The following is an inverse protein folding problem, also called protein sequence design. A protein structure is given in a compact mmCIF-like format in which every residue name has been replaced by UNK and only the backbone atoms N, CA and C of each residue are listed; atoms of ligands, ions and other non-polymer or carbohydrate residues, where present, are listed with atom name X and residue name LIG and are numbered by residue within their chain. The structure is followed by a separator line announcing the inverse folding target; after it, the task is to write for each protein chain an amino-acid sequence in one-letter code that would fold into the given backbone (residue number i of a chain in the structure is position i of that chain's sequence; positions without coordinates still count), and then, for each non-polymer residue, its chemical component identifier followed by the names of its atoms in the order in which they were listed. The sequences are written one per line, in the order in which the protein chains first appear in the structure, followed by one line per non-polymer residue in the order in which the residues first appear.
data_IF_826068449841
#
_entry.id   IF_826068449841
#
_cell.length_a   1.000
_cell.length_b   1.000
_cell.length_c   1.000
_cell.angle_alpha   90.00
_cell.angle_beta   90.00
_cell.angle_gamma   90.00
#
_symmetry.space_group_name_H-M   'P 1'
#
loop_
_entity.id
_entity.type
_entity.pdbx_description
1 polymer ?
2 non-polymer ?
3 non-polymer ?
4 non-polymer ?
5 water ?
#
# COMPACT_ATOMS: atom_id res chain seq x y z
N UNK A 1 18.54 0.92 5.14
CA UNK A 1 18.25 -0.12 6.15
C UNK A 1 16.79 -0.63 5.99
N UNK A 2 16.31 -1.28 7.02
CA UNK A 2 14.99 -1.88 7.00
C UNK A 2 13.86 -0.87 6.73
N UNK A 3 13.89 0.29 7.41
CA UNK A 3 12.86 1.30 7.20
C UNK A 3 12.83 1.83 5.77
N UNK A 4 14.01 2.11 5.20
CA UNK A 4 14.06 2.52 3.78
C UNK A 4 13.55 1.40 2.86
N UNK A 5 13.89 0.16 3.14
CA UNK A 5 13.42 -0.93 2.29
C UNK A 5 11.87 -0.99 2.26
N UNK A 6 11.20 -0.70 3.37
CA UNK A 6 9.72 -0.62 3.36
C UNK A 6 9.27 0.41 2.35
N UNK A 7 9.93 1.58 2.33
CA UNK A 7 9.61 2.65 1.34
C UNK A 7 9.89 2.19 -0.11
N UNK A 8 11.04 1.53 -0.33
CA UNK A 8 11.35 0.97 -1.64
C UNK A 8 10.23 0.04 -2.15
N UNK A 9 9.85 -0.92 -1.31
CA UNK A 9 8.86 -1.92 -1.72
C UNK A 9 7.50 -1.23 -1.94
N UNK A 10 7.11 -0.32 -1.06
CA UNK A 10 5.83 0.38 -1.20
C UNK A 10 5.79 1.22 -2.50
N UNK A 11 6.93 1.75 -2.99
CA UNK A 11 6.91 2.55 -4.21
C UNK A 11 6.62 1.77 -5.46
N UNK A 12 6.81 0.45 -5.45
CA UNK A 12 6.42 -0.41 -6.59
C UNK A 12 5.76 -1.73 -6.09
N UNK A 13 4.78 -1.54 -5.19
CA UNK A 13 4.29 -2.68 -4.39
C UNK A 13 3.66 -3.80 -5.19
N UNK A 14 2.84 -3.42 -6.19
CA UNK A 14 2.16 -4.40 -6.97
C UNK A 14 3.17 -5.40 -7.60
N UNK A 15 4.19 -4.84 -8.26
CA UNK A 15 5.16 -5.66 -8.97
C UNK A 15 6.06 -6.45 -8.01
N UNK A 16 6.56 -5.82 -6.95
CA UNK A 16 7.34 -6.56 -5.93
C UNK A 16 6.54 -7.72 -5.26
N UNK A 17 5.27 -7.45 -4.93
CA UNK A 17 4.42 -8.46 -4.27
C UNK A 17 4.26 -9.70 -5.18
N UNK A 18 3.83 -9.51 -6.43
CA UNK A 18 3.64 -10.69 -7.26
C UNK A 18 4.96 -11.47 -7.51
N UNK A 19 6.05 -10.73 -7.71
CA UNK A 19 7.36 -11.34 -8.02
C UNK A 19 7.88 -12.13 -6.82
N UNK A 20 7.78 -11.54 -5.62
CA UNK A 20 8.20 -12.30 -4.43
C UNK A 20 7.34 -13.52 -4.14
N UNK A 21 6.00 -13.34 -4.26
CA UNK A 21 5.14 -14.47 -4.02
C UNK A 21 5.35 -15.59 -5.08
N UNK A 22 5.58 -15.21 -6.34
CA UNK A 22 5.93 -16.20 -7.36
C UNK A 22 7.27 -16.92 -7.03
N UNK A 23 8.24 -16.14 -6.55
CA UNK A 23 9.52 -16.76 -6.16
C UNK A 23 9.32 -17.81 -5.07
N UNK A 24 8.43 -17.52 -4.09
CA UNK A 24 8.04 -18.44 -3.02
C UNK A 24 7.39 -19.73 -3.62
N UNK A 25 6.35 -19.54 -4.47
CA UNK A 25 5.67 -20.71 -5.04
C UNK A 25 6.59 -21.57 -5.95
N UNK A 26 7.56 -20.92 -6.66
CA UNK A 26 8.47 -21.69 -7.54
C UNK A 26 9.60 -22.34 -6.75
N UNK A 27 10.06 -21.74 -5.64
CA UNK A 27 11.07 -22.42 -4.81
C UNK A 27 10.53 -23.60 -4.06
N UNK A 28 9.25 -23.50 -3.65
CA UNK A 28 8.58 -24.51 -2.81
C UNK A 28 7.26 -24.94 -3.47
N UNK A 29 7.35 -25.74 -4.56
CA UNK A 29 6.10 -26.03 -5.31
C UNK A 29 5.04 -26.78 -4.51
N UNK A 30 5.43 -27.57 -3.50
CA UNK A 30 4.47 -28.30 -2.64
C UNK A 30 3.56 -27.33 -1.87
N UNK A 31 3.97 -26.06 -1.72
CA UNK A 31 3.13 -25.06 -1.06
C UNK A 31 1.83 -24.74 -1.78
N UNK A 32 1.71 -25.15 -3.08
CA UNK A 32 0.42 -25.16 -3.77
C UNK A 32 -0.65 -26.07 -3.10
N UNK A 33 -0.28 -26.95 -2.13
CA UNK A 33 -1.29 -27.73 -1.38
C UNK A 33 -2.32 -26.77 -0.74
N UNK A 34 -1.90 -25.53 -0.39
CA UNK A 34 -2.80 -24.48 0.22
C UNK A 34 -3.49 -23.58 -0.78
N UNK A 35 -3.09 -23.67 -2.06
CA UNK A 35 -3.54 -22.85 -3.17
C UNK A 35 -3.85 -23.78 -4.37
N UNK A 36 -4.86 -24.63 -4.21
CA UNK A 36 -5.18 -25.66 -5.23
C UNK A 36 -5.49 -25.04 -6.62
N UNK A 37 -6.03 -23.83 -6.59
CA UNK A 37 -6.37 -23.05 -7.81
C UNK A 37 -5.16 -22.60 -8.66
N UNK A 38 -4.00 -22.54 -8.04
CA UNK A 38 -2.79 -22.11 -8.72
C UNK A 38 -2.05 -23.27 -9.45
N UNK A 39 -2.46 -24.52 -9.26
CA UNK A 39 -1.85 -25.68 -9.95
C UNK A 39 -1.99 -25.57 -11.51
N UNK A 40 -0.94 -25.97 -12.26
CA UNK A 40 -0.98 -26.02 -13.73
C UNK A 40 -0.95 -24.69 -14.45
N UNK A 41 -0.34 -23.70 -13.81
CA UNK A 41 -0.35 -22.33 -14.30
C UNK A 41 1.08 -21.78 -14.32
N UNK A 42 1.45 -21.14 -15.42
CA UNK A 42 2.72 -20.39 -15.49
C UNK A 42 2.59 -19.07 -14.69
N UNK A 43 3.74 -18.42 -14.46
CA UNK A 43 3.72 -17.12 -13.77
C UNK A 43 2.78 -16.11 -14.46
N UNK A 44 2.88 -16.02 -15.80
CA UNK A 44 2.04 -15.08 -16.53
C UNK A 44 0.52 -15.49 -16.45
N UNK A 45 0.19 -16.78 -16.33
CA UNK A 45 -1.19 -17.18 -16.10
C UNK A 45 -1.71 -16.86 -14.68
N UNK A 46 -0.86 -16.96 -13.68
CA UNK A 46 -1.21 -16.59 -12.31
C UNK A 46 -1.47 -15.10 -12.16
N UNK A 47 -0.62 -14.27 -12.79
CA UNK A 47 -0.79 -12.83 -12.74
C UNK A 47 -2.11 -12.34 -13.41
N UNK A 48 -2.71 -13.12 -14.28
CA UNK A 48 -4.00 -12.72 -14.88
C UNK A 48 -5.20 -13.46 -14.22
N UNK A 49 -5.01 -14.02 -13.01
CA UNK A 49 -6.07 -14.56 -12.19
C UNK A 49 -6.43 -13.57 -11.07
N UNK A 50 -7.73 -13.16 -11.01
CA UNK A 50 -8.08 -12.02 -10.12
C UNK A 50 -7.72 -12.24 -8.65
N UNK A 51 -7.97 -13.47 -8.18
CA UNK A 51 -7.76 -13.73 -6.75
C UNK A 51 -6.28 -13.87 -6.42
N UNK A 52 -5.41 -14.24 -7.39
CA UNK A 52 -3.96 -14.20 -7.14
C UNK A 52 -3.53 -12.77 -6.97
N UNK A 53 -3.98 -11.88 -7.85
CA UNK A 53 -3.67 -10.48 -7.73
C UNK A 53 -4.17 -9.93 -6.43
N UNK A 54 -5.37 -10.35 -5.99
CA UNK A 54 -5.97 -9.89 -4.68
C UNK A 54 -5.31 -10.34 -3.44
N UNK A 55 -5.07 -11.65 -3.20
CA UNK A 55 -4.31 -12.19 -2.03
C UNK A 55 -3.03 -11.53 -2.04
N UNK A 56 -2.31 -11.51 -3.15
CA UNK A 56 -0.95 -11.11 -3.10
C UNK A 56 -0.80 -9.61 -2.68
N UNK A 57 -1.63 -8.74 -3.26
CA UNK A 57 -1.62 -7.31 -2.90
C UNK A 57 -1.92 -7.12 -1.38
N UNK A 58 -2.98 -7.82 -0.90
CA UNK A 58 -3.31 -7.65 0.48
C UNK A 58 -2.26 -8.26 1.44
N UNK A 59 -1.58 -9.37 1.05
CA UNK A 59 -0.42 -9.96 1.82
C UNK A 59 0.57 -8.84 2.03
N UNK A 60 1.01 -8.21 0.94
CA UNK A 60 2.09 -7.26 1.02
C UNK A 60 1.68 -5.90 1.65
N UNK A 61 0.44 -5.44 1.39
CA UNK A 61 -0.02 -4.22 2.08
C UNK A 61 0.08 -4.41 3.58
N UNK A 62 -0.45 -5.53 4.09
CA UNK A 62 -0.43 -5.78 5.53
C UNK A 62 0.97 -6.09 6.05
N UNK A 63 1.76 -6.87 5.29
CA UNK A 63 3.14 -7.16 5.74
C UNK A 63 3.95 -5.88 5.91
N UNK A 64 3.81 -4.94 5.00
CA UNK A 64 4.52 -3.66 5.16
C UNK A 64 4.11 -2.89 6.41
N UNK A 65 2.82 -2.92 6.76
CA UNK A 65 2.38 -2.30 8.03
C UNK A 65 2.96 -3.00 9.25
N UNK A 66 2.97 -4.33 9.27
CA UNK A 66 3.57 -5.10 10.39
C UNK A 66 5.05 -4.71 10.52
N UNK A 67 5.77 -4.67 9.38
CA UNK A 67 7.18 -4.23 9.38
C UNK A 67 7.36 -2.80 9.93
N UNK A 68 6.47 -1.90 9.51
CA UNK A 68 6.55 -0.49 9.93
C UNK A 68 6.30 -0.32 11.43
N UNK A 69 5.39 -1.16 11.98
CA UNK A 69 5.11 -1.11 13.43
C UNK A 69 6.11 -1.86 14.31
N UNK A 70 7.05 -2.60 13.72
CA UNK A 70 8.04 -3.33 14.45
C UNK A 70 9.08 -2.38 15.11
N UNK A 71 9.77 -2.88 16.13
CA UNK A 71 10.96 -2.22 16.74
C UNK A 71 12.17 -3.15 16.51
N UNK A 72 13.23 -2.65 15.87
CA UNK A 72 14.44 -3.49 15.59
C UNK A 72 14.04 -4.87 14.99
N UNK A 73 13.10 -4.82 14.03
CA UNK A 73 12.67 -6.03 13.29
C UNK A 73 11.93 -7.06 14.16
N UNK A 74 11.40 -6.62 15.31
CA UNK A 74 10.58 -7.46 16.19
C UNK A 74 9.12 -6.94 16.11
N UNK A 75 8.19 -7.76 15.58
CA UNK A 75 6.80 -7.28 15.40
C UNK A 75 6.04 -7.17 16.73
N UNK A 76 4.98 -6.35 16.72
CA UNK A 76 4.04 -6.30 17.83
C UNK A 76 3.38 -7.63 18.07
N UNK A 77 3.22 -8.02 19.33
CA UNK A 77 2.44 -9.21 19.66
C UNK A 77 1.00 -9.14 19.10
N UNK A 78 0.37 -7.97 19.14
CA UNK A 78 -1.01 -7.81 18.60
C UNK A 78 -1.07 -8.11 17.10
N UNK A 79 -0.01 -7.75 16.37
CA UNK A 79 0.02 -8.08 14.94
C UNK A 79 0.11 -9.61 14.69
N UNK A 80 0.91 -10.29 15.52
CA UNK A 80 0.99 -11.73 15.42
C UNK A 80 -0.38 -12.37 15.78
N UNK A 81 -1.00 -11.92 16.87
CA UNK A 81 -2.37 -12.46 17.24
C UNK A 81 -3.39 -12.32 16.07
N UNK A 82 -3.40 -11.15 15.43
CA UNK A 82 -4.30 -10.95 14.26
C UNK A 82 -4.04 -11.94 13.12
N UNK A 83 -2.79 -12.16 12.78
CA UNK A 83 -2.41 -13.10 11.73
C UNK A 83 -2.79 -14.57 12.02
N UNK A 84 -2.59 -15.00 13.27
CA UNK A 84 -2.98 -16.34 13.68
C UNK A 84 -4.49 -16.55 13.62
N UNK A 85 -5.26 -15.54 14.03
CA UNK A 85 -6.71 -15.69 14.17
C UNK A 85 -7.51 -15.47 12.93
N UNK A 86 -6.90 -14.99 11.87
CA UNK A 86 -7.60 -14.81 10.58
C UNK A 86 -8.18 -16.15 10.11
N UNK A 87 -9.49 -16.19 9.81
CA UNK A 87 -10.11 -17.48 9.51
C UNK A 87 -9.46 -18.13 8.26
N UNK A 88 -8.95 -17.31 7.34
CA UNK A 88 -8.24 -17.78 6.13
C UNK A 88 -6.92 -18.50 6.35
N UNK A 89 -6.31 -18.25 7.51
CA UNK A 89 -5.06 -18.87 7.91
C UNK A 89 -5.25 -20.13 8.82
N UNK A 90 -6.47 -20.67 8.92
CA UNK A 90 -6.70 -21.82 9.85
C UNK A 90 -5.90 -23.10 9.54
N UNK A 91 -5.64 -23.34 8.26
CA UNK A 91 -4.81 -24.51 7.87
C UNK A 91 -3.30 -24.32 7.87
N UNK A 92 -2.81 -23.17 8.34
CA UNK A 92 -1.38 -22.85 8.26
C UNK A 92 -0.58 -23.20 9.53
N UNK A 93 0.70 -23.46 9.33
CA UNK A 93 1.67 -23.60 10.40
C UNK A 93 2.82 -22.59 10.17
N UNK A 94 3.68 -22.45 11.18
CA UNK A 94 4.75 -21.44 11.08
C UNK A 94 5.69 -21.74 9.89
N UNK A 95 5.83 -23.01 9.48
CA UNK A 95 6.69 -23.36 8.35
C UNK A 95 6.30 -22.72 7.02
N UNK A 96 4.99 -22.42 6.86
CA UNK A 96 4.50 -21.74 5.64
C UNK A 96 5.10 -20.32 5.61
N UNK A 97 5.10 -19.66 6.79
CA UNK A 97 5.67 -18.31 6.92
C UNK A 97 7.20 -18.30 6.82
N UNK A 98 7.86 -19.28 7.44
CA UNK A 98 9.32 -19.40 7.35
C UNK A 98 9.75 -19.42 5.88
N UNK A 99 9.10 -20.28 5.10
CA UNK A 99 9.45 -20.46 3.68
C UNK A 99 9.20 -19.20 2.86
N UNK A 100 8.10 -18.49 3.12
CA UNK A 100 7.86 -17.23 2.46
C UNK A 100 9.07 -16.26 2.64
N UNK A 101 9.52 -16.15 3.90
CA UNK A 101 10.63 -15.22 4.20
C UNK A 101 11.99 -15.71 3.67
N UNK A 102 12.23 -17.01 3.63
CA UNK A 102 13.48 -17.51 2.99
C UNK A 102 13.50 -17.08 1.49
N UNK A 103 12.35 -17.20 0.82
CA UNK A 103 12.23 -16.81 -0.58
C UNK A 103 12.40 -15.31 -0.77
N UNK A 104 11.78 -14.53 0.13
CA UNK A 104 11.87 -13.08 0.09
C UNK A 104 13.34 -12.56 0.22
N UNK A 105 14.04 -13.13 1.18
CA UNK A 105 15.46 -12.76 1.40
C UNK A 105 16.32 -13.16 0.20
N UNK A 106 16.09 -14.36 -0.36
CA UNK A 106 16.84 -14.78 -1.55
C UNK A 106 16.60 -13.85 -2.75
N UNK A 107 15.34 -13.44 -2.93
CA UNK A 107 14.97 -12.47 -3.95
C UNK A 107 15.73 -11.13 -3.78
N UNK A 108 15.76 -10.61 -2.55
CA UNK A 108 16.44 -9.34 -2.29
C UNK A 108 17.96 -9.46 -2.59
N UNK A 109 18.59 -10.53 -2.16
CA UNK A 109 20.03 -10.73 -2.43
C UNK A 109 20.35 -10.81 -3.93
N UNK A 110 19.44 -11.38 -4.72
CA UNK A 110 19.66 -11.52 -6.16
C UNK A 110 19.31 -10.27 -6.96
N UNK A 111 18.60 -9.32 -6.35
CA UNK A 111 18.10 -8.12 -7.03
C UNK A 111 19.22 -7.16 -7.48
N UNK A 112 20.34 -7.16 -6.79
CA UNK A 112 21.44 -6.19 -7.22
C UNK A 112 21.11 -4.73 -6.83
N UNK A 113 20.20 -4.58 -5.88
CA UNK A 113 19.92 -3.25 -5.34
C UNK A 113 20.70 -2.95 -4.04
N UNK A 114 20.06 -2.28 -3.06
CA UNK A 114 20.70 -1.99 -1.78
C UNK A 114 19.81 -2.40 -0.61
N UNK A 115 19.03 -3.50 -0.79
CA UNK A 115 18.19 -4.00 0.30
C UNK A 115 19.09 -4.43 1.48
N UNK A 116 18.55 -4.27 2.70
CA UNK A 116 19.20 -4.78 3.92
C UNK A 116 18.70 -6.18 4.19
N UNK A 117 19.25 -7.15 3.44
CA UNK A 117 18.69 -8.52 3.45
C UNK A 117 18.76 -9.19 4.82
N UNK A 118 19.81 -8.90 5.56
CA UNK A 118 19.96 -9.43 6.90
C UNK A 118 18.82 -8.99 7.85
N UNK A 119 18.41 -7.74 7.76
CA UNK A 119 17.26 -7.29 8.54
C UNK A 119 15.96 -8.06 8.21
N UNK A 120 15.70 -8.29 6.91
CA UNK A 120 14.52 -9.08 6.52
C UNK A 120 14.58 -10.52 7.01
N UNK A 121 15.78 -11.10 7.04
CA UNK A 121 15.95 -12.43 7.58
C UNK A 121 15.59 -12.47 9.09
N UNK A 122 16.09 -11.47 9.85
CA UNK A 122 15.69 -11.34 11.25
C UNK A 122 14.18 -11.12 11.46
N UNK A 123 13.61 -10.23 10.63
CA UNK A 123 12.15 -9.97 10.72
C UNK A 123 11.38 -11.26 10.52
N UNK A 124 11.73 -12.05 9.48
CA UNK A 124 10.98 -13.30 9.24
C UNK A 124 11.13 -14.27 10.39
N UNK A 125 12.33 -14.42 10.96
CA UNK A 125 12.51 -15.29 12.15
C UNK A 125 11.69 -14.79 13.35
N UNK A 126 11.70 -13.48 13.56
CA UNK A 126 11.01 -12.90 14.71
C UNK A 126 9.48 -12.97 14.55
N UNK A 127 9.00 -12.84 13.30
CA UNK A 127 7.57 -13.02 13.04
C UNK A 127 7.14 -14.46 13.33
N UNK A 128 7.93 -15.43 12.86
CA UNK A 128 7.68 -16.82 13.17
C UNK A 128 7.58 -17.10 14.68
N UNK A 129 8.53 -16.59 15.45
CA UNK A 129 8.51 -16.82 16.92
C UNK A 129 7.33 -16.11 17.63
N UNK A 130 6.92 -14.95 17.11
CA UNK A 130 5.73 -14.26 17.61
C UNK A 130 4.43 -15.02 17.25
N UNK A 131 4.37 -15.60 16.03
CA UNK A 131 3.19 -16.40 15.64
C UNK A 131 3.07 -17.61 16.54
N UNK A 132 4.17 -18.30 16.82
CA UNK A 132 4.14 -19.42 17.77
C UNK A 132 3.60 -19.03 19.18
N UNK A 133 4.12 -17.93 19.73
CA UNK A 133 3.68 -17.45 21.05
C UNK A 133 2.21 -17.05 21.08
N UNK A 134 1.69 -16.62 19.90
CA UNK A 134 0.28 -16.22 19.75
C UNK A 134 -0.68 -17.41 19.48
N UNK A 135 -0.14 -18.60 19.24
CA UNK A 135 -0.94 -19.79 19.10
C UNK A 135 -0.84 -20.62 17.81
N UNK A 136 -0.03 -20.21 16.84
CA UNK A 136 0.11 -21.00 15.60
C UNK A 136 0.94 -22.25 15.84
N UNK A 137 0.51 -23.39 15.29
CA UNK A 137 1.28 -24.64 15.40
C UNK A 137 2.47 -24.72 14.42
N UNK B 1 -8.99 7.08 14.78
CA UNK B 1 -8.60 8.47 14.40
C UNK B 1 -7.76 8.49 13.13
N UNK B 2 -6.99 9.57 12.94
CA UNK B 2 -6.22 9.79 11.71
C UNK B 2 -5.21 8.66 11.47
N UNK B 3 -4.47 8.24 12.51
CA UNK B 3 -3.49 7.16 12.35
C UNK B 3 -4.15 5.84 11.95
N UNK B 4 -5.28 5.49 12.58
CA UNK B 4 -6.00 4.29 12.13
C UNK B 4 -6.48 4.43 10.70
N UNK B 5 -6.95 5.60 10.28
CA UNK B 5 -7.43 5.77 8.90
C UNK B 5 -6.29 5.48 7.88
N UNK B 6 -5.05 5.90 8.21
CA UNK B 6 -3.91 5.56 7.32
C UNK B 6 -3.79 4.03 7.17
N UNK B 7 -3.96 3.28 8.28
CA UNK B 7 -3.94 1.82 8.24
C UNK B 7 -5.12 1.25 7.45
N UNK B 8 -6.33 1.79 7.64
CA UNK B 8 -7.48 1.36 6.85
C UNK B 8 -7.23 1.53 5.32
N UNK B 9 -6.76 2.69 4.93
CA UNK B 9 -6.53 2.99 3.52
C UNK B 9 -5.37 2.10 2.98
N UNK B 10 -4.27 1.97 3.73
CA UNK B 10 -3.15 1.13 3.28
C UNK B 10 -3.55 -0.32 3.11
N UNK B 11 -4.44 -0.85 3.98
CA UNK B 11 -4.79 -2.23 3.89
C UNK B 11 -5.41 -2.63 2.56
N UNK B 12 -6.08 -1.69 1.88
CA UNK B 12 -6.69 -1.94 0.55
C UNK B 12 -6.41 -0.75 -0.38
N UNK B 13 -5.13 -0.38 -0.49
CA UNK B 13 -4.76 0.92 -1.07
C UNK B 13 -5.19 1.07 -2.53
N UNK B 14 -4.99 0.06 -3.38
CA UNK B 14 -5.31 0.20 -4.80
C UNK B 14 -6.81 0.49 -5.00
N UNK B 15 -7.64 -0.17 -4.21
CA UNK B 15 -9.11 0.03 -4.33
C UNK B 15 -9.57 1.42 -3.87
N UNK B 16 -9.10 1.80 -2.67
CA UNK B 16 -9.43 3.14 -2.15
C UNK B 16 -8.89 4.25 -3.06
N UNK B 17 -7.65 4.11 -3.57
CA UNK B 17 -7.05 5.11 -4.42
C UNK B 17 -7.90 5.38 -5.67
N UNK B 18 -8.32 4.29 -6.35
CA UNK B 18 -9.15 4.44 -7.55
C UNK B 18 -10.49 5.12 -7.20
N UNK B 19 -11.13 4.63 -6.12
CA UNK B 19 -12.46 5.16 -5.77
C UNK B 19 -12.45 6.65 -5.39
N UNK B 20 -11.42 7.07 -4.64
CA UNK B 20 -11.30 8.46 -4.21
C UNK B 20 -10.96 9.37 -5.42
N UNK B 21 -10.02 8.91 -6.28
CA UNK B 21 -9.68 9.71 -7.45
C UNK B 21 -10.88 9.87 -8.38
N UNK B 22 -11.68 8.79 -8.57
CA UNK B 22 -12.93 8.97 -9.36
C UNK B 22 -13.91 9.92 -8.74
N UNK B 23 -14.03 9.87 -7.40
CA UNK B 23 -14.92 10.84 -6.74
C UNK B 23 -14.48 12.30 -7.01
N UNK B 24 -13.17 12.54 -6.97
CA UNK B 24 -12.63 13.87 -7.35
C UNK B 24 -12.95 14.26 -8.80
N UNK B 25 -12.63 13.36 -9.74
CA UNK B 25 -12.88 13.70 -11.14
C UNK B 25 -14.38 13.93 -11.45
N UNK B 26 -15.25 13.16 -10.79
CA UNK B 26 -16.69 13.34 -11.00
C UNK B 26 -17.25 14.59 -10.34
N UNK B 27 -16.71 14.99 -9.17
CA UNK B 27 -17.16 16.21 -8.50
C UNK B 27 -16.70 17.46 -9.29
N UNK B 28 -15.51 17.41 -9.91
CA UNK B 28 -14.87 18.58 -10.57
C UNK B 28 -14.49 18.19 -11.98
N UNK B 29 -15.46 18.13 -12.91
CA UNK B 29 -15.10 17.65 -14.26
C UNK B 29 -14.04 18.50 -15.00
N UNK B 30 -13.93 19.80 -14.69
CA UNK B 30 -12.92 20.66 -15.35
C UNK B 30 -11.50 20.28 -14.92
N UNK B 31 -11.35 19.58 -13.79
CA UNK B 31 -10.04 19.09 -13.37
C UNK B 31 -9.46 17.96 -14.25
N UNK B 32 -10.28 17.36 -15.10
CA UNK B 32 -9.77 16.29 -15.99
C UNK B 32 -8.80 16.78 -17.09
N UNK B 33 -8.75 18.09 -17.29
CA UNK B 33 -7.75 18.75 -18.12
C UNK B 33 -6.29 18.50 -17.77
N UNK B 34 -6.01 18.21 -16.51
CA UNK B 34 -4.73 17.75 -16.06
C UNK B 34 -4.46 16.31 -16.38
N UNK B 35 -5.51 15.59 -16.82
CA UNK B 35 -5.50 14.17 -17.05
C UNK B 35 -6.19 13.90 -18.43
N UNK B 36 -5.59 14.46 -19.49
CA UNK B 36 -6.20 14.40 -20.83
C UNK B 36 -6.46 12.98 -21.32
N UNK B 37 -5.69 12.03 -20.86
CA UNK B 37 -5.76 10.60 -21.25
C UNK B 37 -6.97 9.80 -20.63
N UNK B 38 -7.62 10.40 -19.65
CA UNK B 38 -8.83 9.81 -19.03
C UNK B 38 -10.14 10.36 -19.54
N UNK B 39 -10.12 11.25 -20.50
CA UNK B 39 -11.32 11.90 -21.06
C UNK B 39 -12.14 10.81 -21.80
N UNK B 40 -13.47 10.92 -21.71
CA UNK B 40 -14.36 10.09 -22.52
C UNK B 40 -14.53 8.64 -22.07
N UNK B 41 -14.32 8.37 -20.77
CA UNK B 41 -14.35 7.03 -20.18
C UNK B 41 -15.14 7.04 -18.86
N UNK B 42 -16.07 6.07 -18.69
CA UNK B 42 -16.81 5.92 -17.41
C UNK B 42 -15.90 5.39 -16.29
N UNK B 43 -16.44 5.29 -15.11
CA UNK B 43 -15.65 4.80 -13.93
C UNK B 43 -15.15 3.40 -14.20
N UNK B 44 -16.04 2.51 -14.66
CA UNK B 44 -15.64 1.13 -14.92
C UNK B 44 -14.65 1.03 -16.07
N UNK B 45 -14.87 1.81 -17.13
CA UNK B 45 -13.89 1.86 -18.23
C UNK B 45 -12.45 2.26 -17.74
N UNK B 46 -12.35 3.27 -16.86
CA UNK B 46 -11.06 3.70 -16.28
C UNK B 46 -10.48 2.55 -15.43
N UNK B 47 -11.27 1.96 -14.55
CA UNK B 47 -10.74 0.88 -13.68
C UNK B 47 -10.30 -0.38 -14.45
N UNK B 48 -10.81 -0.60 -15.64
CA UNK B 48 -10.40 -1.83 -16.34
C UNK B 48 -9.00 -1.70 -16.91
N UNK B 49 -8.52 -0.45 -17.04
CA UNK B 49 -7.20 -0.21 -17.59
C UNK B 49 -6.13 -0.35 -16.49
N UNK B 50 -5.18 -1.29 -16.61
CA UNK B 50 -4.14 -1.44 -15.55
C UNK B 50 -3.42 -0.13 -15.26
N UNK B 51 -3.19 0.72 -16.29
CA UNK B 51 -2.45 1.94 -16.04
C UNK B 51 -3.15 2.88 -15.02
N UNK B 52 -4.48 2.85 -14.97
CA UNK B 52 -5.23 3.74 -14.06
C UNK B 52 -4.93 3.35 -12.60
N UNK B 53 -5.15 2.08 -12.29
CA UNK B 53 -4.84 1.59 -10.94
C UNK B 53 -3.35 1.69 -10.57
N UNK B 54 -2.45 1.43 -11.53
CA UNK B 54 -1.04 1.49 -11.26
C UNK B 54 -0.63 2.93 -10.82
N UNK B 55 -1.06 3.88 -11.62
CA UNK B 55 -0.79 5.28 -11.34
C UNK B 55 -1.41 5.74 -9.98
N UNK B 56 -2.71 5.48 -9.78
CA UNK B 56 -3.39 5.95 -8.55
C UNK B 56 -2.81 5.34 -7.30
N UNK B 57 -2.46 4.06 -7.38
CA UNK B 57 -1.85 3.40 -6.19
C UNK B 57 -0.54 4.11 -5.77
N UNK B 58 0.29 4.48 -6.76
CA UNK B 58 1.56 5.14 -6.49
C UNK B 58 1.31 6.55 -5.90
N UNK B 59 0.32 7.27 -6.41
CA UNK B 59 -0.09 8.54 -5.86
C UNK B 59 -0.46 8.43 -4.37
N UNK B 60 -1.35 7.48 -4.10
CA UNK B 60 -1.84 7.33 -2.72
C UNK B 60 -0.80 6.74 -1.77
N UNK B 61 0.17 5.97 -2.27
CA UNK B 61 1.30 5.58 -1.43
C UNK B 61 2.03 6.83 -0.93
N UNK B 62 2.39 7.74 -1.83
CA UNK B 62 3.05 9.01 -1.39
C UNK B 62 2.14 9.83 -0.46
N UNK B 63 0.86 9.90 -0.76
CA UNK B 63 -0.04 10.65 0.13
C UNK B 63 0.01 10.06 1.56
N UNK B 64 -0.04 8.73 1.68
CA UNK B 64 -0.03 8.08 3.01
C UNK B 64 1.31 8.32 3.72
N UNK B 65 2.44 8.32 2.98
CA UNK B 65 3.74 8.65 3.62
C UNK B 65 3.75 10.06 4.21
N UNK B 66 3.22 11.04 3.43
CA UNK B 66 3.11 12.42 3.91
C UNK B 66 2.21 12.48 5.14
N UNK B 67 1.05 11.82 5.06
CA UNK B 67 0.10 11.80 6.21
C UNK B 67 0.76 11.17 7.45
N UNK B 68 1.48 10.07 7.29
CA UNK B 68 2.09 9.40 8.44
C UNK B 68 3.21 10.24 9.09
N UNK B 69 3.95 11.02 8.27
CA UNK B 69 5.00 11.89 8.79
C UNK B 69 4.49 13.17 9.40
N UNK B 70 3.21 13.53 9.23
CA UNK B 70 2.66 14.77 9.78
C UNK B 70 2.60 14.67 11.31
N UNK B 71 2.56 15.86 11.92
CA UNK B 71 2.37 16.01 13.37
C UNK B 71 1.01 16.71 13.54
N UNK B 72 0.05 16.10 14.27
CA UNK B 72 -1.26 16.73 14.49
C UNK B 72 -1.88 17.24 13.17
N UNK B 73 -1.77 16.40 12.12
CA UNK B 73 -2.35 16.72 10.80
C UNK B 73 -1.69 17.95 10.10
N UNK B 74 -0.46 18.31 10.51
CA UNK B 74 0.33 19.36 9.88
C UNK B 74 1.49 18.68 9.14
N UNK B 75 1.48 18.69 7.78
CA UNK B 75 2.56 18.02 7.04
C UNK B 75 3.89 18.74 7.22
N UNK B 76 4.99 17.99 7.06
CA UNK B 76 6.34 18.58 7.08
C UNK B 76 6.53 19.50 5.90
N UNK B 77 7.26 20.59 6.12
CA UNK B 77 7.61 21.54 5.03
C UNK B 77 8.40 20.84 3.92
N UNK B 78 9.28 19.91 4.32
CA UNK B 78 10.07 19.20 3.33
C UNK B 78 9.19 18.32 2.40
N UNK B 79 8.12 17.72 2.95
CA UNK B 79 7.18 16.94 2.12
C UNK B 79 6.35 17.86 1.19
N UNK B 80 5.93 19.03 1.69
CA UNK B 80 5.28 20.00 0.83
C UNK B 80 6.22 20.42 -0.34
N UNK B 81 7.49 20.67 -0.01
CA UNK B 81 8.49 21.03 -1.06
C UNK B 81 8.66 19.94 -2.13
N UNK B 82 8.70 18.69 -1.70
CA UNK B 82 8.77 17.56 -2.68
C UNK B 82 7.57 17.66 -3.66
N UNK B 83 6.37 17.85 -3.12
CA UNK B 83 5.16 17.95 -3.94
C UNK B 83 5.13 19.13 -4.92
N UNK B 84 5.68 20.27 -4.45
CA UNK B 84 5.81 21.45 -5.32
C UNK B 84 6.83 21.22 -6.47
N UNK B 85 7.97 20.59 -6.14
CA UNK B 85 9.10 20.47 -7.10
C UNK B 85 8.97 19.33 -8.09
N UNK B 86 8.09 18.36 -7.82
CA UNK B 86 7.92 17.25 -8.76
C UNK B 86 7.58 17.75 -10.15
N UNK B 87 8.33 17.30 -11.16
CA UNK B 87 8.07 17.71 -12.53
C UNK B 87 6.62 17.50 -13.01
N UNK B 88 6.01 16.42 -12.55
CA UNK B 88 4.62 16.08 -12.90
C UNK B 88 3.62 17.12 -12.37
N UNK B 89 4.03 17.91 -11.34
CA UNK B 89 3.19 18.92 -10.74
C UNK B 89 3.48 20.37 -11.21
N UNK B 90 4.26 20.53 -12.30
CA UNK B 90 4.59 21.85 -12.77
C UNK B 90 3.32 22.58 -13.22
N UNK B 91 3.23 23.87 -12.99
CA UNK B 91 1.92 24.56 -13.24
C UNK B 91 0.58 24.14 -12.54
N UNK B 92 0.58 23.24 -11.54
CA UNK B 92 -0.53 23.17 -10.58
C UNK B 92 -0.54 24.38 -9.67
N UNK B 93 -1.71 24.67 -9.10
CA UNK B 93 -1.87 25.65 -8.05
C UNK B 93 -2.49 25.03 -6.81
N UNK B 94 -2.52 25.78 -5.70
CA UNK B 94 -3.03 25.16 -4.49
C UNK B 94 -4.53 24.77 -4.58
N UNK B 95 -5.30 25.47 -5.40
CA UNK B 95 -6.70 25.10 -5.62
C UNK B 95 -6.93 23.72 -6.14
N UNK B 96 -6.01 23.18 -6.94
CA UNK B 96 -6.15 21.79 -7.40
C UNK B 96 -6.17 20.83 -6.17
N UNK B 97 -5.27 21.09 -5.20
CA UNK B 97 -5.16 20.30 -4.00
C UNK B 97 -6.33 20.51 -3.09
N UNK B 98 -6.79 21.75 -2.95
CA UNK B 98 -7.99 22.06 -2.13
C UNK B 98 -9.15 21.20 -2.57
N UNK B 99 -9.38 21.14 -3.89
CA UNK B 99 -10.53 20.38 -4.45
C UNK B 99 -10.37 18.88 -4.24
N UNK B 100 -9.14 18.36 -4.41
CA UNK B 100 -8.90 16.93 -4.15
C UNK B 100 -9.32 16.57 -2.70
N UNK B 101 -8.94 17.39 -1.72
CA UNK B 101 -9.23 17.05 -0.32
C UNK B 101 -10.72 17.29 0.03
N UNK B 102 -11.38 18.25 -0.61
CA UNK B 102 -12.83 18.38 -0.43
C UNK B 102 -13.52 17.09 -0.90
N UNK B 103 -13.12 16.58 -2.06
CA UNK B 103 -13.71 15.33 -2.57
C UNK B 103 -13.41 14.12 -1.69
N UNK B 104 -12.15 14.01 -1.19
CA UNK B 104 -11.74 12.93 -0.31
C UNK B 104 -12.59 12.91 0.99
N UNK B 105 -12.77 14.08 1.60
CA UNK B 105 -13.56 14.18 2.87
C UNK B 105 -15.01 13.80 2.57
N UNK B 106 -15.57 14.26 1.45
CA UNK B 106 -16.95 13.94 1.07
C UNK B 106 -17.11 12.42 0.89
N UNK B 107 -16.15 11.77 0.23
CA UNK B 107 -16.15 10.32 0.07
C UNK B 107 -16.14 9.61 1.42
N UNK B 108 -15.27 10.07 2.35
CA UNK B 108 -15.20 9.43 3.67
C UNK B 108 -16.53 9.54 4.44
N UNK B 109 -17.13 10.72 4.42
CA UNK B 109 -18.40 10.93 5.14
C UNK B 109 -19.56 10.08 4.57
N UNK B 110 -19.54 9.79 3.26
CA UNK B 110 -20.58 8.96 2.63
C UNK B 110 -20.34 7.45 2.75
N UNK B 111 -19.15 7.04 3.17
CA UNK B 111 -18.79 5.63 3.16
C UNK B 111 -19.46 4.80 4.22
N UNK B 112 -19.84 5.41 5.32
CA UNK B 112 -20.58 4.63 6.36
C UNK B 112 -19.59 3.78 7.13
N UNK B 113 -18.33 4.18 7.01
CA UNK B 113 -17.32 3.61 7.87
C UNK B 113 -16.82 4.69 8.80
N UNK B 114 -15.86 4.32 9.62
CA UNK B 114 -15.53 5.14 10.79
C UNK B 114 -14.32 6.05 10.65
N UNK B 115 -14.22 6.70 9.51
CA UNK B 115 -13.11 7.59 9.18
C UNK B 115 -13.24 8.82 10.10
N UNK B 116 -12.10 9.43 10.44
CA UNK B 116 -12.06 10.71 11.20
C UNK B 116 -12.03 11.83 10.17
N UNK B 117 -13.21 12.10 9.63
CA UNK B 117 -13.33 13.06 8.54
C UNK B 117 -12.85 14.47 8.91
N UNK B 118 -13.03 14.90 10.16
CA UNK B 118 -12.54 16.22 10.62
C UNK B 118 -11.02 16.29 10.50
N UNK B 119 -10.30 15.23 10.88
CA UNK B 119 -8.83 15.25 10.76
C UNK B 119 -8.37 15.33 9.31
N UNK B 120 -9.05 14.61 8.40
CA UNK B 120 -8.68 14.75 6.98
C UNK B 120 -8.95 16.13 6.38
N UNK B 121 -10.05 16.76 6.81
CA UNK B 121 -10.34 18.09 6.33
C UNK B 121 -9.24 19.08 6.74
N UNK B 122 -8.81 18.92 8.01
CA UNK B 122 -7.71 19.72 8.62
C UNK B 122 -6.36 19.47 7.93
N UNK B 123 -6.05 18.20 7.65
CA UNK B 123 -4.86 17.78 6.89
C UNK B 123 -4.85 18.47 5.52
N UNK B 124 -5.99 18.44 4.80
CA UNK B 124 -6.03 19.08 3.47
C UNK B 124 -5.81 20.58 3.55
N UNK B 125 -6.40 21.23 4.55
CA UNK B 125 -6.20 22.70 4.72
C UNK B 125 -4.72 23.03 5.06
N UNK B 126 -4.17 22.26 5.96
CA UNK B 126 -2.76 22.47 6.37
C UNK B 126 -1.78 22.11 5.24
N UNK B 127 -2.14 21.15 4.39
CA UNK B 127 -1.31 20.84 3.22
C UNK B 127 -1.35 22.02 2.23
N UNK B 128 -2.52 22.60 1.97
CA UNK B 128 -2.62 23.78 1.10
C UNK B 128 -1.72 24.94 1.65
N UNK B 129 -1.81 25.22 2.96
CA UNK B 129 -1.01 26.34 3.48
C UNK B 129 0.52 26.00 3.41
N UNK B 130 0.88 24.74 3.59
CA UNK B 130 2.30 24.31 3.45
C UNK B 130 2.77 24.39 1.99
N UNK B 131 1.94 23.99 1.03
CA UNK B 131 2.27 24.14 -0.40
C UNK B 131 2.55 25.58 -0.77
N UNK B 132 1.72 26.52 -0.28
CA UNK B 132 1.96 27.97 -0.52
C UNK B 132 3.29 28.41 0.11
N UNK B 133 3.56 28.00 1.35
CA UNK B 133 4.83 28.35 1.98
C UNK B 133 6.05 27.80 1.26
N UNK B 134 5.89 26.66 0.55
CA UNK B 134 6.96 26.00 -0.22
C UNK B 134 7.01 26.47 -1.67
N UNK B 135 6.18 27.43 -2.05
CA UNK B 135 6.36 28.17 -3.33
C UNK B 135 5.31 27.94 -4.41
N UNK B 136 4.25 27.18 -4.10
CA UNK B 136 3.17 26.95 -5.06
C UNK B 136 2.26 28.18 -5.08
N UNK B 137 1.87 28.61 -6.29
CA UNK B 137 0.89 29.68 -6.43
C UNK B 137 -0.56 29.24 -6.21
#
# INVERSE_FOLDING_TARGET
GFKQDIATLRGDLRTYAQDIFLAFLNKYPDEKRNFKNYVGKSDQELKSMAKFGDHTEKVFNLMMEVADRATDCVPLASDASTLVQMKQHSGLTTGNFEKLFVALVEYMRASGQSFDSQSWDRFGKNLVSALSSAGMK
GFKQDIATLRGDLRTYAQDIFLAFLNKYPDEKRNFKNYVGKSDQELKSMAKFGDHTEKVFNLMMEVADRATDCVPLASDASTLVQMKQHSGLTTGNFEKLFVALVEYMRASGQSFDSQSWDRFGKNLVSALSSAGMK
#
